data_IF_778176226014
#
_entry.id   IF_778176226014
#
_cell.length_a   1.000
_cell.length_b   1.000
_cell.length_c   1.000
_cell.angle_alpha   90.00
_cell.angle_beta   90.00
_cell.angle_gamma   90.00
#
_symmetry.space_group_name_H-M   'P 1'
#
loop_
_entity.id
_entity.type
_entity.pdbx_description
1 polymer ?
#
# COMPACT_ATOMS: atom_id res chain seq x y z
N UNK A 1 2.31 -6.42 26.83
CA UNK A 1 3.03 -5.60 25.74
C UNK A 1 2.29 -4.05 26.00
N UNK A 2 3.69 -3.28 26.15
CA UNK A 2 2.99 -1.91 25.94
C UNK A 2 2.78 -0.95 24.73
N UNK A 3 1.73 -0.48 25.50
CA UNK A 3 0.68 -0.15 23.86
C UNK A 3 1.89 0.91 22.92
N UNK A 4 2.81 1.67 23.45
CA UNK A 4 3.64 2.22 22.04
C UNK A 4 4.32 0.60 21.15
N UNK A 5 4.62 -0.23 21.57
CA UNK A 5 4.85 -1.27 21.47
C UNK A 5 3.91 -2.26 20.08
N UNK A 6 2.82 -1.33 20.56
CA UNK A 6 1.64 -2.16 19.64
C UNK A 6 1.20 -1.03 18.49
N UNK A 7 1.45 0.41 18.46
CA UNK A 7 1.65 1.11 17.69
C UNK A 7 2.98 0.68 16.76
N UNK A 8 3.81 0.85 17.26
CA UNK A 8 5.12 0.64 16.06
C UNK A 8 5.01 -0.59 14.99
N UNK A 9 4.75 -1.49 16.27
CA UNK A 9 4.19 -3.05 15.52
C UNK A 9 2.94 -3.13 13.78
N UNK A 10 2.03 -2.08 14.42
CA UNK A 10 1.45 -1.71 13.25
C UNK A 10 1.78 -0.73 12.19
N UNK A 11 2.55 0.32 12.35
CA UNK A 11 2.92 1.26 11.71
C UNK A 11 3.74 0.39 10.52
N UNK A 12 4.95 -0.43 11.05
CA UNK A 12 5.65 -1.52 10.60
C UNK A 12 5.07 -2.32 9.41
N UNK A 13 3.84 -2.53 9.99
CA UNK A 13 2.92 -3.84 9.68
C UNK A 13 1.93 -3.36 7.86
N UNK A 14 1.64 -2.13 7.99
CA UNK A 14 0.87 -1.45 7.35
C UNK A 14 2.20 -0.85 6.48
N UNK A 15 3.29 -0.09 6.56
CA UNK A 15 4.70 -0.05 6.21
C UNK A 15 5.42 -0.92 5.15
N UNK A 16 5.04 -1.85 5.45
CA UNK A 16 5.43 -3.66 5.20
C UNK A 16 4.29 -3.62 3.62
N UNK A 17 3.30 -4.04 4.44
CA UNK A 17 1.81 -4.04 3.45
C UNK A 17 1.91 -3.12 2.04
N UNK A 18 2.43 -1.62 2.20
CA UNK A 18 2.26 -0.56 1.35
C UNK A 18 3.22 -0.94 -0.25
N UNK A 19 4.94 -1.14 0.45
CA UNK A 19 5.58 -1.65 0.03
C UNK A 19 5.69 -3.20 -0.90
N UNK A 20 5.04 -3.61 -0.23
CA UNK A 20 4.25 -5.12 -1.21
C UNK A 20 3.54 -4.85 -2.07
N UNK A 21 2.15 -4.12 -1.56
CA UNK A 21 0.95 -3.63 -2.91
C UNK A 21 1.86 -2.52 -3.69
N UNK A 22 2.64 -1.56 -3.39
CA UNK A 22 3.05 -0.94 -4.56
C UNK A 22 4.09 -1.88 -5.37
N UNK A 23 5.08 -3.00 -5.26
CA UNK A 23 5.61 -3.99 -5.82
C UNK A 23 4.27 -4.55 -6.80
N UNK A 24 3.36 -4.79 -6.44
CA UNK A 24 2.48 -5.87 -7.17
C UNK A 24 2.11 -4.67 -7.95
N UNK A 25 1.69 -3.42 -7.87
CA UNK A 25 0.56 -2.39 -8.84
C UNK A 25 1.98 -2.53 -10.14
N UNK A 26 3.33 -1.88 -9.38
CA UNK A 26 4.22 -2.16 -10.47
C UNK A 26 4.21 -3.37 -11.28
N UNK A 27 4.37 -4.35 -11.33
CA UNK A 27 4.76 -5.06 -11.61
C UNK A 27 3.31 -5.63 -12.81
N UNK A 28 1.95 -5.28 -12.49
CA UNK A 28 1.06 -5.02 -13.17
C UNK A 28 0.77 -3.90 -14.44
N UNK A 29 1.29 -3.01 -14.15
CA UNK A 29 1.71 -1.93 -14.75
C UNK A 29 2.78 -2.41 -15.93
N UNK A 30 3.80 -2.91 -15.45
CA UNK A 30 4.75 -3.40 -16.47
C UNK A 30 3.84 -4.52 -17.58
N UNK A 31 3.33 -5.27 -17.13
CA UNK A 31 2.40 -5.92 -17.59
C UNK A 31 1.24 -5.20 -18.60
N UNK A 32 0.95 -4.33 -18.30
CA UNK A 32 0.02 -3.57 -19.05
C UNK A 32 1.11 -2.82 -20.17
N UNK A 33 2.32 -2.31 -20.21
CA UNK A 33 2.91 -1.94 -21.10
C UNK A 33 3.06 -2.96 -22.10
N UNK A 34 3.71 -4.03 -21.47
CA UNK A 34 3.61 -5.34 -22.57
C UNK A 34 2.47 -5.40 -23.67
N UNK A 35 1.24 -5.72 -22.90
CA UNK A 35 -0.34 -5.81 -23.26
C UNK A 35 -0.52 -4.76 -24.44
N UNK A 36 0.23 -3.79 -24.19
CA UNK A 36 -0.48 -2.57 -24.99
C UNK A 36 0.20 -2.34 -26.21
N UNK A 37 1.70 -2.75 -26.10
CA UNK A 37 2.59 -3.01 -27.26
C UNK A 37 2.57 -4.12 -28.05
N UNK A 38 1.43 -5.05 -27.81
CA UNK A 38 0.89 -6.23 -27.87
C UNK A 38 0.19 -6.22 -29.09
N UNK A 39 -0.90 -4.68 -28.29
CA UNK A 39 -2.10 -4.72 -28.89
C UNK A 39 -3.11 -5.76 -28.45
N UNK A 40 -3.29 -6.42 -27.30
CA UNK A 40 -4.06 -7.15 -26.50
C UNK A 40 -4.66 -6.42 -25.64
N UNK A 41 -5.68 -7.37 -25.30
CA UNK A 41 -6.71 -6.65 -24.24
C UNK A 41 -6.24 -6.47 -22.76
N UNK A 42 -6.37 -5.10 -22.87
CA UNK A 42 -5.91 -4.46 -21.25
C UNK A 42 -6.88 -4.11 -19.77
N UNK A 43 -8.34 -4.38 -20.14
CA UNK A 43 -9.08 -3.71 -19.34
C UNK A 43 -8.32 -4.72 -18.14
N UNK A 44 -8.34 -6.20 -17.56
CA UNK A 44 -8.32 -6.53 -16.32
C UNK A 44 -7.12 -6.06 -16.09
N UNK A 45 -6.11 -5.96 -16.29
CA UNK A 45 -4.85 -5.03 -16.12
C UNK A 45 -4.94 -4.10 -15.38
N UNK A 46 -5.98 -2.76 -16.21
CA UNK A 46 -5.84 -1.51 -15.43
C UNK A 46 -6.92 -1.59 -14.40
N UNK A 47 -7.79 -2.87 -14.23
CA UNK A 47 -8.86 -2.67 -12.84
C UNK A 47 -7.97 -2.95 -11.83
N UNK A 48 -6.81 -4.20 -11.98
CA UNK A 48 -5.90 -4.52 -11.02
C UNK A 48 -5.77 -3.85 -10.83
N UNK A 49 -4.74 -2.62 -11.45
CA UNK A 49 -3.90 -1.63 -11.08
C UNK A 49 -4.59 -0.74 -10.35
N UNK A 50 -6.21 -0.29 -10.74
CA UNK A 50 -6.83 0.38 -9.69
C UNK A 50 -6.75 0.16 -8.46
N UNK A 51 -7.81 -1.71 -8.74
CA UNK A 51 -7.69 -2.05 -6.95
C UNK A 51 -6.43 -2.07 -6.38
N UNK A 52 -5.20 -2.50 -7.16
CA UNK A 52 -3.95 -2.10 -6.13
C UNK A 52 -3.54 -0.84 -5.72
N UNK A 53 -3.99 0.01 -6.42
CA UNK A 53 -3.51 1.92 -5.89
C UNK A 53 -4.60 1.96 -5.21
N UNK A 54 -5.87 2.43 -4.71
CA UNK A 54 -6.79 1.97 -3.60
C UNK A 54 -6.33 1.34 -2.14
N UNK A 55 -6.06 0.45 -2.62
CA UNK A 55 -5.26 -0.86 -1.26
C UNK A 55 -4.02 -0.04 -0.88
N UNK A 56 -3.38 0.46 -2.35
CA UNK A 56 -1.70 0.99 -1.47
C UNK A 56 -2.25 2.31 -0.89
N UNK A 57 -2.80 3.06 -1.44
CA UNK A 57 -3.69 4.28 -0.64
C UNK A 57 -4.08 4.25 0.79
N UNK A 58 -5.12 3.44 0.83
CA UNK A 58 -5.64 3.03 2.34
C UNK A 58 -4.50 2.84 2.85
N UNK A 59 -3.54 1.89 2.87
CA UNK A 59 -2.55 1.27 4.09
C UNK A 59 -1.63 2.38 4.19
N UNK A 60 -1.04 3.15 2.86
CA UNK A 60 -0.41 4.36 3.77
C UNK A 60 -1.41 5.64 4.67
N UNK A 61 -2.63 5.74 4.28
CA UNK A 61 -3.83 6.49 5.44
C UNK A 61 -3.48 6.02 6.70
N UNK A 62 -3.70 4.50 6.50
CA UNK A 62 -3.71 3.83 8.09
C UNK A 62 -2.20 3.82 8.38
N UNK A 63 -0.84 3.79 8.08
CA UNK A 63 0.01 3.81 8.30
C UNK A 63 -0.01 5.36 9.05
N UNK A 64 -0.01 6.44 8.39
CA UNK A 64 0.11 7.50 8.98
C UNK A 64 -0.94 8.30 10.29
N UNK A 65 -2.03 7.41 9.88
CA UNK A 65 -3.09 7.53 11.10
C UNK A 65 -2.24 6.87 12.84
N UNK A 66 -1.73 5.85 12.62
CA UNK A 66 -1.32 5.37 13.68
C UNK A 66 0.16 5.36 13.80
N UNK A 67 0.89 5.96 12.92
CA UNK A 67 2.02 7.03 13.41
C UNK A 67 1.41 7.91 14.43
N UNK A 68 0.79 9.00 13.69
CA UNK A 68 0.24 10.11 14.25
C UNK A 68 -0.32 9.88 15.80
N UNK A 69 -1.21 8.87 15.72
CA UNK A 69 -1.94 8.66 17.44
C UNK A 69 -0.59 8.37 18.14
N UNK A 70 0.04 7.14 17.88
CA UNK A 70 1.13 6.57 18.72
C UNK A 70 2.03 8.38 19.05
N UNK A 71 2.06 9.26 18.32
CA UNK A 71 3.35 10.42 18.74
C UNK A 71 2.54 10.90 19.69
N UNK A 72 0.90 11.32 19.58
CA UNK A 72 0.16 11.87 20.56
C UNK A 72 0.37 11.23 22.13
N UNK A 73 0.35 10.09 21.96
CA UNK A 73 0.70 9.44 23.35
C UNK A 73 2.10 9.51 23.81
N UNK A 74 3.32 10.02 23.10
CA UNK A 74 4.76 10.62 23.60
C UNK A 74 4.55 11.86 24.16
N UNK A 75 3.51 12.18 24.59
CA UNK A 75 3.81 14.28 24.63
C UNK A 75 3.06 14.19 26.33
N UNK A 76 2.69 12.86 27.17
CA UNK A 76 1.96 13.07 28.46
C UNK A 76 3.24 12.43 28.96
#
# INVERSE_FOLDING_TARGET
MRIKNLFRFFTLFFFASTVFWSYWVYRDYMELIKAYNAKESEAELRHRINVGFDGTWTLMSMMTMVYCIGKLEDKD
#
